data_IF_613702860271
#
_entry.id   IF_613702860271
#
_cell.length_a   1.000
_cell.length_b   1.000
_cell.length_c   1.000
_cell.angle_alpha   90.00
_cell.angle_beta   90.00
_cell.angle_gamma   90.00
#
_symmetry.space_group_name_H-M   'P 1'
#
loop_
_entity.id
_entity.type
_entity.pdbx_description
1 polymer ?
#
# COMPACT_ATOMS: atom_id res chain seq x y z
N UNK A 1 -4.23 38.34 -23.64
CA UNK A 1 -3.41 37.85 -22.89
C UNK A 1 -3.80 36.41 -23.20
N UNK A 2 -2.57 35.64 -23.03
CA UNK A 2 -2.81 34.95 -24.00
C UNK A 2 -2.00 33.95 -23.00
N UNK A 3 -2.77 32.19 -22.67
CA UNK A 3 -2.19 31.53 -22.07
C UNK A 3 -1.88 30.30 -22.68
N UNK A 4 -0.29 30.71 -22.64
CA UNK A 4 -0.26 29.30 -23.43
C UNK A 4 1.22 29.01 -22.40
N UNK A 5 1.63 27.54 -22.41
CA UNK A 5 2.66 26.84 -21.98
C UNK A 5 1.90 26.57 -20.63
N UNK A 6 1.47 25.52 -20.28
CA UNK A 6 1.94 24.61 -19.09
C UNK A 6 2.66 23.10 -19.68
N UNK A 7 3.67 22.54 -19.21
CA UNK A 7 4.11 21.71 -20.00
C UNK A 7 3.72 20.35 -18.93
N UNK A 8 3.49 19.39 -19.17
CA UNK A 8 3.06 18.09 -18.34
C UNK A 8 1.85 17.61 -18.04
N UNK A 9 0.48 17.38 -19.29
CA UNK A 9 -0.03 16.36 -19.45
C UNK A 9 0.09 15.71 -20.65
N UNK A 10 0.62 14.27 -20.87
CA UNK A 10 0.78 13.18 -21.93
C UNK A 10 -0.69 12.71 -21.80
N UNK A 11 -1.42 12.87 -22.74
CA UNK A 11 -2.44 12.60 -23.18
C UNK A 11 -2.56 11.06 -23.21
N UNK A 12 -3.53 10.18 -22.05
CA UNK A 12 -3.72 9.02 -22.09
C UNK A 12 -4.93 9.02 -23.06
N UNK A 13 -4.58 8.54 -24.53
CA UNK A 13 -5.53 7.98 -25.33
C UNK A 13 -6.52 6.90 -24.85
N UNK A 14 -7.69 6.66 -24.36
CA UNK A 14 -8.48 5.43 -23.95
C UNK A 14 -8.88 5.38 -25.01
N UNK A 15 -8.51 4.11 -25.33
CA UNK A 15 -8.93 3.35 -27.02
C UNK A 15 -10.38 2.45 -26.41
N UNK A 16 -11.63 3.02 -26.67
CA UNK A 16 -12.98 2.63 -26.74
C UNK A 16 -12.88 2.24 -27.99
N UNK A 17 -13.49 0.60 -27.90
CA UNK A 17 -13.35 -0.11 -28.93
C UNK A 17 -15.42 0.34 -28.72
N UNK A 18 -15.35 0.14 -29.63
CA UNK A 18 -17.76 0.50 -29.76
C UNK A 18 -17.65 -0.93 -30.52
N UNK A 19 -18.62 -1.39 -29.70
CA UNK A 19 -19.43 -2.48 -29.72
C UNK A 19 -20.77 -2.15 -30.57
N UNK A 20 -20.66 -2.42 -31.88
CA UNK A 20 -21.51 -2.18 -32.65
C UNK A 20 -23.06 -1.42 -32.15
N UNK A 21 -23.14 -0.29 -32.91
CA UNK A 21 -24.52 0.11 -32.60
C UNK A 21 -24.06 1.72 -33.20
N UNK A 22 -24.34 2.00 -34.73
CA UNK A 22 -24.33 3.10 -35.93
C UNK A 22 -24.96 3.93 -35.17
N UNK A 23 -24.91 5.21 -34.95
CA UNK A 23 -25.51 6.29 -34.87
C UNK A 23 -24.47 7.57 -35.44
N UNK A 24 -24.99 8.03 -36.59
CA UNK A 24 -24.22 9.03 -37.37
C UNK A 24 -24.90 10.82 -36.84
N UNK A 25 -23.97 10.82 -36.39
CA UNK A 25 -24.59 12.74 -36.15
C UNK A 25 -23.39 13.44 -37.15
N UNK A 26 -24.29 13.77 -37.72
CA UNK A 26 -24.00 14.81 -38.61
C UNK A 26 -23.40 16.17 -37.86
N UNK A 27 -22.29 16.53 -38.13
CA UNK A 27 -21.74 18.35 -37.59
C UNK A 27 -22.23 18.62 -36.19
N UNK A 28 -21.93 18.82 -35.15
CA UNK A 28 -21.47 19.88 -34.40
C UNK A 28 -20.26 19.96 -33.37
N UNK A 29 -19.49 20.45 -33.65
CA UNK A 29 -18.74 20.83 -32.31
C UNK A 29 -19.31 20.92 -31.52
N UNK A 30 -19.93 20.10 -30.75
CA UNK A 30 -19.94 20.08 -28.99
C UNK A 30 -19.23 19.01 -28.42
N UNK A 31 -17.93 20.06 -27.57
CA UNK A 31 -17.33 19.46 -26.78
C UNK A 31 -18.39 19.09 -25.19
N UNK A 32 -18.53 18.19 -26.04
CA UNK A 32 -19.98 17.82 -24.73
C UNK A 32 -18.78 17.02 -24.00
N UNK A 33 -18.52 17.65 -22.62
CA UNK A 33 -17.21 17.24 -21.68
C UNK A 33 -18.42 16.27 -20.37
N UNK A 34 -17.95 14.95 -21.17
CA UNK A 34 -18.71 14.26 -20.38
C UNK A 34 -17.65 13.86 -19.28
N UNK A 35 -18.40 14.73 -18.17
CA UNK A 35 -18.08 14.04 -16.42
C UNK A 35 -18.50 12.70 -16.50
N UNK A 36 -17.61 11.81 -16.88
CA UNK A 36 -18.58 10.56 -16.43
C UNK A 36 -18.26 10.72 -14.97
N UNK A 37 -19.02 10.65 -14.58
CA UNK A 37 -19.34 10.67 -12.98
C UNK A 37 -19.21 8.75 -12.79
N UNK A 38 -17.66 8.17 -13.26
CA UNK A 38 -17.27 7.52 -12.41
C UNK A 38 -17.91 7.49 -11.18
N UNK A 39 -19.13 6.88 -10.79
CA UNK A 39 -19.33 5.74 -9.46
C UNK A 39 -17.86 5.26 -8.86
N UNK A 40 -17.52 5.69 -7.81
CA UNK A 40 -16.29 4.91 -6.99
C UNK A 40 -16.59 3.65 -7.09
N UNK A 41 -16.93 2.37 -8.37
CA UNK A 41 -16.49 1.40 -8.06
C UNK A 41 -16.35 1.40 -6.79
N UNK A 42 -17.20 0.34 -5.97
CA UNK A 42 -16.66 -0.10 -4.89
C UNK A 42 -15.84 -1.40 -4.98
N UNK A 43 -13.99 -1.28 -5.08
CA UNK A 43 -13.42 -2.54 -5.38
C UNK A 43 -12.92 -2.90 -3.47
N UNK A 44 -13.49 -4.24 -2.89
CA UNK A 44 -13.23 -4.44 -1.84
C UNK A 44 -11.38 -4.33 -1.89
N UNK A 45 -10.50 -4.34 -2.93
CA UNK A 45 -9.67 -4.06 -2.59
C UNK A 45 -8.94 -2.82 -2.12
N UNK A 46 -9.92 -1.58 -2.28
CA UNK A 46 -9.81 -0.60 -1.34
C UNK A 46 -9.82 -0.38 0.11
N UNK A 47 -8.58 -0.06 0.59
CA UNK A 47 -8.13 0.52 1.76
C UNK A 47 -8.59 2.18 2.18
N UNK A 48 -9.46 2.78 2.40
CA UNK A 48 -9.50 4.09 2.48
C UNK A 48 -9.25 4.84 0.96
N UNK A 49 -10.21 4.39 -0.18
CA UNK A 49 -9.99 4.76 -1.38
C UNK A 49 -8.56 4.85 -2.14
N UNK A 50 -7.82 3.90 -1.65
CA UNK A 50 -6.71 3.34 -2.52
C UNK A 50 -6.46 2.07 -2.63
N UNK A 51 -5.79 1.42 -4.10
CA UNK A 51 -5.57 0.31 -4.23
C UNK A 51 -4.70 -0.47 -2.94
N UNK A 52 -4.56 -1.94 -2.86
CA UNK A 52 -3.45 -1.64 -2.21
C UNK A 52 -1.87 -2.31 -2.89
N UNK A 53 -2.09 -2.02 -3.86
CA UNK A 53 -0.74 -1.19 -4.88
C UNK A 53 -0.21 -0.21 -4.05
N UNK A 54 -1.26 0.38 -4.61
CA UNK A 54 -0.88 1.89 -4.35
C UNK A 54 -0.25 2.13 -2.78
N UNK A 55 -0.72 1.27 -1.78
CA UNK A 55 -0.59 1.30 -0.50
C UNK A 55 0.80 0.68 -0.19
N UNK A 56 0.96 -0.55 -1.47
CA UNK A 56 2.21 -1.19 -1.23
C UNK A 56 3.69 -0.13 -1.75
N UNK A 57 3.75 0.53 -2.94
CA UNK A 57 4.22 1.32 -3.57
C UNK A 57 4.41 2.26 -2.58
N UNK A 58 3.34 2.74 -2.08
CA UNK A 58 4.00 4.25 -0.77
C UNK A 58 4.90 3.44 0.20
N UNK A 59 4.73 2.36 0.68
CA UNK A 59 5.38 1.85 1.77
C UNK A 59 6.71 1.24 1.28
N UNK A 60 7.23 0.65 0.27
CA UNK A 60 8.43 0.93 -0.62
C UNK A 60 9.17 2.17 -0.64
N UNK A 61 8.95 3.09 -1.38
CA UNK A 61 9.00 4.28 -1.56
C UNK A 61 10.20 5.03 -0.67
N UNK A 62 9.02 4.75 0.92
CA UNK A 62 9.75 4.93 2.27
C UNK A 62 10.70 4.04 3.09
N UNK A 63 11.18 2.92 2.24
CA UNK A 63 11.77 1.66 3.03
C UNK A 63 12.91 1.59 1.89
N UNK A 64 13.48 2.54 1.79
CA UNK A 64 14.69 2.67 0.69
C UNK A 64 16.25 2.36 1.26
N UNK A 65 17.14 2.18 2.86
CA UNK A 65 17.38 1.68 3.17
C UNK A 65 17.56 0.39 3.48
N UNK A 66 18.39 -0.60 2.95
CA UNK A 66 18.87 -1.74 2.52
C UNK A 66 18.45 -2.74 4.03
N UNK A 67 19.16 -2.24 5.27
CA UNK A 67 19.31 -2.22 6.37
C UNK A 67 17.57 -2.17 7.25
N UNK A 68 17.18 -1.00 6.89
CA UNK A 68 15.71 -1.03 6.76
C UNK A 68 14.83 -1.97 6.87
N UNK A 69 15.09 -2.20 5.32
CA UNK A 69 14.28 -3.75 4.48
C UNK A 69 14.68 -4.97 5.36
N UNK A 70 16.16 -5.02 5.21
CA UNK A 70 16.09 -6.26 6.24
C UNK A 70 15.56 -6.56 7.66
N UNK A 71 15.60 -5.55 8.43
CA UNK A 71 15.11 -5.12 9.96
C UNK A 71 13.38 -5.84 9.81
N UNK A 72 12.98 -5.08 8.65
CA UNK A 72 11.45 -5.31 8.22
C UNK A 72 11.04 -6.48 7.72
N UNK A 73 11.90 -7.43 7.58
CA UNK A 73 11.92 -8.70 6.91
C UNK A 73 11.92 -9.55 7.88
N UNK A 74 12.59 -9.15 9.00
CA UNK A 74 12.96 -10.02 9.70
C UNK A 74 12.03 -9.78 11.06
N UNK A 75 11.67 -8.15 11.54
CA UNK A 75 11.18 -7.72 12.73
C UNK A 75 9.22 -8.40 11.98
N UNK A 76 8.94 -8.16 10.97
CA UNK A 76 7.74 -8.54 10.86
C UNK A 76 6.86 -10.38 10.93
N UNK A 77 7.90 -11.20 10.32
CA UNK A 77 7.47 -12.11 11.30
C UNK A 77 7.82 -12.71 12.57
N UNK A 78 8.18 -12.07 12.95
CA UNK A 78 8.84 -11.82 14.88
C UNK A 78 7.27 -11.53 15.70
N UNK A 79 6.94 -10.15 14.77
CA UNK A 79 5.79 -9.73 15.75
C UNK A 79 4.62 -10.46 15.48
N UNK A 80 4.35 -11.41 13.76
CA UNK A 80 3.27 -12.03 13.89
C UNK A 80 3.27 -13.24 14.44
N UNK A 81 4.27 -14.20 14.47
CA UNK A 81 4.30 -14.77 15.60
C UNK A 81 3.82 -14.45 16.95
N UNK A 82 4.27 -13.60 17.68
CA UNK A 82 3.88 -13.45 18.68
C UNK A 82 2.73 -12.74 19.19
N UNK A 83 2.00 -12.73 18.05
CA UNK A 83 0.74 -12.08 18.25
C UNK A 83 -0.43 -13.53 18.28
N UNK A 84 0.28 -14.81 16.72
CA UNK A 84 -0.45 -16.19 16.84
C UNK A 84 0.01 -17.07 18.71
N UNK A 85 1.08 -17.17 18.45
CA UNK A 85 1.91 -17.62 19.90
C UNK A 85 0.55 -16.77 21.59
N UNK A 86 0.46 -15.94 21.58
CA UNK A 86 0.44 -15.27 23.02
C UNK A 86 -1.56 -16.03 23.31
N UNK A 87 -2.20 -15.96 22.36
CA UNK A 87 -3.53 -16.75 22.45
C UNK A 87 -3.15 -17.98 23.45
N UNK A 88 -2.27 -18.69 22.63
CA UNK A 88 -1.87 -20.07 23.30
C UNK A 88 -1.52 -20.13 24.88
N UNK A 89 -1.20 -19.16 25.43
CA UNK A 89 -0.50 -18.88 26.57
C UNK A 89 -1.58 -18.90 27.70
N UNK A 90 -3.02 -19.18 27.35
CA UNK A 90 -3.92 -19.21 28.01
C UNK A 90 -4.26 -20.61 28.65
N UNK A 91 -3.53 -21.57 27.30
CA UNK A 91 -3.29 -22.98 27.76
C UNK A 91 -2.04 -23.04 28.14
N UNK A 92 -0.93 -22.66 27.81
CA UNK A 92 0.01 -22.83 28.12
C UNK A 92 1.13 -22.04 29.04
N UNK A 93 0.84 -21.74 30.14
CA UNK A 93 1.37 -20.06 30.53
C UNK A 93 3.02 -19.57 30.33
N UNK A 94 3.62 -20.65 30.36
CA UNK A 94 4.74 -20.16 29.89
C UNK A 94 4.87 -19.42 28.65
N UNK A 95 4.27 -19.72 27.76
CA UNK A 95 4.31 -19.29 25.93
C UNK A 95 4.04 -17.62 26.22
N UNK A 96 3.39 -16.41 27.37
CA UNK A 96 3.12 -15.49 27.39
C UNK A 96 4.54 -14.87 27.18
N UNK A 97 5.78 -15.42 27.87
CA UNK A 97 7.29 -14.72 27.96
C UNK A 97 7.53 -14.86 26.47
N UNK A 98 7.36 -16.02 26.19
CA UNK A 98 7.96 -16.42 25.00
C UNK A 98 7.47 -15.22 23.36
N UNK A 99 6.03 -15.16 23.89
CA UNK A 99 5.23 -13.93 23.25
C UNK A 99 5.27 -13.24 22.95
N UNK A 100 6.18 -11.96 24.12
CA UNK A 100 6.58 -11.24 25.05
C UNK A 100 7.97 -11.03 24.21
N UNK A 101 9.07 -11.81 24.91
CA UNK A 101 9.91 -12.00 23.27
C UNK A 101 9.92 -11.62 22.04
N UNK A 102 9.32 -12.25 21.31
CA UNK A 102 9.64 -12.14 20.38
C UNK A 102 8.66 -10.95 19.90
N UNK A 103 7.59 -10.46 20.54
CA UNK A 103 6.65 -9.21 20.12
C UNK A 103 8.27 -7.37 20.82
N UNK A 104 8.65 -7.92 21.29
CA UNK A 104 9.49 -6.66 21.65
C UNK A 104 11.21 -6.74 20.90
N UNK A 105 11.41 -8.11 20.21
CA UNK A 105 12.17 -8.41 19.61
C UNK A 105 11.98 -7.54 18.27
N UNK A 106 10.83 -7.69 17.76
CA UNK A 106 10.27 -7.89 16.15
C UNK A 106 9.91 -6.50 16.67
N UNK A 107 9.74 -5.37 17.25
CA UNK A 107 9.28 -4.07 17.53
C UNK A 107 10.80 -3.20 17.43
N UNK A 108 11.84 -4.10 18.01
CA UNK A 108 13.20 -3.60 18.24
C UNK A 108 14.00 -3.37 16.58
N UNK A 109 13.55 -4.65 15.63
CA UNK A 109 14.25 -4.58 14.44
C UNK A 109 13.40 -3.34 13.65
N UNK A 110 12.04 -3.29 14.08
CA UNK A 110 11.33 -2.09 13.26
C UNK A 110 12.04 -0.63 13.69
N UNK A 111 12.12 -0.33 14.70
CA UNK A 111 13.02 0.43 15.40
C UNK A 111 14.11 0.80 14.96
N UNK A 112 15.33 0.28 14.86
CA UNK A 112 15.96 -0.26 14.26
C UNK A 112 16.40 0.46 13.02
N UNK A 113 15.74 -0.75 12.58
CA UNK A 113 15.08 -0.05 10.49
C UNK A 113 15.06 1.03 10.37
N UNK A 114 13.93 1.69 11.01
CA UNK A 114 13.76 3.70 10.97
C UNK A 114 14.59 4.41 11.73
N UNK A 115 15.67 3.84 12.45
CA UNK A 115 16.47 4.83 12.61
C UNK A 115 17.81 4.96 11.28
N UNK A 116 17.91 3.68 11.08
CA UNK A 116 18.82 3.77 9.59
C UNK A 116 18.42 4.80 8.25
N UNK A 117 16.77 4.91 8.41
CA UNK A 117 16.24 5.25 7.15
C UNK A 117 15.86 6.88 7.48
N UNK A 118 16.04 7.10 8.72
CA UNK A 118 16.20 8.28 9.46
C UNK A 118 14.82 9.16 9.47
N UNK A 119 13.71 8.46 9.55
CA UNK A 119 12.38 8.32 9.15
C UNK A 119 11.32 8.07 10.31
N UNK A 120 10.79 8.32 10.76
CA UNK A 120 9.21 8.24 11.70
C UNK A 120 8.90 6.65 10.86
N UNK A 121 8.14 5.98 11.51
CA UNK A 121 7.38 4.43 11.13
C UNK A 121 6.35 5.41 10.54
N UNK A 122 5.67 4.81 9.32
CA UNK A 122 4.72 5.54 8.89
C UNK A 122 3.11 4.98 9.57
N UNK A 123 3.28 4.01 10.13
CA UNK A 123 2.02 4.15 10.84
C UNK A 123 2.09 4.99 11.90
N UNK A 124 2.77 5.78 12.37
CA UNK A 124 2.39 7.02 13.01
C UNK A 124 1.81 8.08 12.88
N UNK A 125 1.34 8.53 11.33
CA UNK A 125 0.90 9.06 10.71
C UNK A 125 -0.50 8.39 10.41
N UNK A 126 -0.69 7.14 10.02
CA UNK A 126 -1.51 5.99 9.54
C UNK A 126 -1.31 4.69 10.39
N UNK A 127 -2.30 4.11 11.26
CA UNK A 127 -2.20 2.83 11.70
C UNK A 127 -2.70 1.95 10.80
N UNK A 128 -3.06 1.82 8.91
CA UNK A 128 -3.42 0.99 8.49
C UNK A 128 -1.52 0.76 7.31
N UNK A 129 -0.98 1.32 8.13
CA UNK A 129 0.25 0.81 7.64
C UNK A 129 1.08 -0.23 8.08
N UNK A 130 0.22 -0.52 9.44
CA UNK A 130 0.69 -2.37 10.02
C UNK A 130 0.37 -3.10 9.06
N UNK A 131 -1.26 -3.00 8.48
CA UNK A 131 -1.49 -3.95 7.71
C UNK A 131 -0.94 -3.68 6.09
N UNK A 132 -0.48 -3.07 5.73
CA UNK A 132 0.09 -2.53 4.83
C UNK A 132 1.84 -3.16 4.93
N UNK A 133 2.57 -2.96 5.55
CA UNK A 133 3.61 -3.63 5.97
C UNK A 133 3.79 -5.57 6.16
N UNK A 134 2.88 -5.66 6.49
CA UNK A 134 2.20 -7.16 6.27
C UNK A 134 2.31 -7.62 5.02
N UNK A 135 1.39 -7.14 4.08
CA UNK A 135 0.88 -7.41 2.62
C UNK A 135 2.54 -6.83 2.05
N UNK A 136 3.17 -6.03 2.14
CA UNK A 136 4.54 -5.81 1.72
C UNK A 136 5.78 -7.03 1.84
N UNK A 137 5.50 -7.28 2.98
CA UNK A 137 6.72 -8.36 3.55
C UNK A 137 5.94 -9.51 2.66
N UNK A 138 4.80 -9.97 2.68
CA UNK A 138 4.51 -11.06 2.07
C UNK A 138 4.46 -11.02 0.32
N UNK A 139 4.58 -9.87 -0.05
CA UNK A 139 4.51 -9.65 -1.29
C UNK A 139 6.36 -9.62 -1.89
N UNK A 140 7.11 -9.56 -0.82
CA UNK A 140 8.46 -9.46 -0.94
C UNK A 140 8.91 -11.05 -0.62
N UNK A 141 8.38 -11.97 -0.45
CA UNK A 141 8.69 -13.07 -0.16
C UNK A 141 8.38 -13.93 -1.56
N UNK A 142 7.36 -13.69 -1.61
CA UNK A 142 6.82 -14.35 -3.15
C UNK A 142 7.36 -13.69 -4.20
N UNK A 143 8.93 -12.67 -3.98
CA UNK A 143 9.24 -12.13 -5.21
C UNK A 143 8.67 -11.35 -5.76
N UNK A 144 7.60 -10.88 -5.15
CA UNK A 144 6.54 -9.48 -6.34
C UNK A 144 6.68 -8.43 -5.83
N UNK A 145 8.36 -7.63 -4.21
CA UNK A 145 8.57 -6.65 -4.40
C UNK A 145 9.80 -6.54 -3.80
#
# INVERSE_FOLDING_TARGET
>A
MTWEHLPGYSEMAISIKPTSGSVLFRNQPCVFRVRALVEPVYDPAMLGGRTIEQWIAQYASSHQNPVNRACHTLGIPLILFSVVIFPASIFFHRLWLIALALFLLGWTFQFVGHAFEHKAPEFFHDWRFLFVGVRWWWAKIQGKA
#
